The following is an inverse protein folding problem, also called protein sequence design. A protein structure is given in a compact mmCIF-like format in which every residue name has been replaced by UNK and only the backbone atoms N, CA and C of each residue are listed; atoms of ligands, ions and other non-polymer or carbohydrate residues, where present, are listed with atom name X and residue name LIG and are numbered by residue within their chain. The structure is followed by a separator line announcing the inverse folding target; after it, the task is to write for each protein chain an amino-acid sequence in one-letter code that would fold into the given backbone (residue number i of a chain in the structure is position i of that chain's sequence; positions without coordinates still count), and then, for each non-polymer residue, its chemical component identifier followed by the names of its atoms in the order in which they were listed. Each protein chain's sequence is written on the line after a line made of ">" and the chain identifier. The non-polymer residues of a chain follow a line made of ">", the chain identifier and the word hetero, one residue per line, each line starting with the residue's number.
data_IF_594099998630
#
_entry.id   IF_594099998630
#
_cell.length_a   1.000
_cell.length_b   1.000
_cell.length_c   1.000
_cell.angle_alpha   90.00
_cell.angle_beta   90.00
_cell.angle_gamma   90.00
#
_symmetry.space_group_name_H-M   'P 1'
#
loop_
_entity.id
_entity.type
_entity.pdbx_description
1 polymer ?
#
# COMPACT_ATOMS: atom_id res chain seq x y z
N UNK A 1 3.48 33.57 -4.85
CA UNK A 1 2.98 32.22 -5.12
C UNK A 1 3.21 31.07 -4.48
N UNK A 2 4.37 30.75 -4.32
CA UNK A 2 5.08 29.71 -4.72
C UNK A 2 5.19 29.21 -2.72
N UNK A 3 5.00 30.31 -1.88
CA UNK A 3 5.84 30.48 -0.57
C UNK A 3 3.98 30.07 -0.33
N UNK A 4 2.87 30.78 -0.46
CA UNK A 4 1.62 31.18 -0.06
C UNK A 4 1.00 29.18 -0.41
N UNK A 5 1.61 28.44 -1.84
CA UNK A 5 1.20 26.92 -1.87
C UNK A 5 1.67 26.25 -1.01
N UNK A 6 2.84 26.40 -0.85
CA UNK A 6 3.55 25.70 0.07
C UNK A 6 3.16 25.74 2.15
N UNK A 7 2.68 27.24 2.15
CA UNK A 7 1.98 27.40 3.39
C UNK A 7 0.54 26.75 3.83
N UNK A 8 -0.39 26.63 2.12
CA UNK A 8 -1.58 26.10 2.52
C UNK A 8 -1.51 24.35 2.30
N UNK A 9 -0.38 23.90 1.89
CA UNK A 9 -0.26 22.34 2.10
C UNK A 9 0.56 21.97 3.31
N UNK A 10 0.68 22.70 3.73
CA UNK A 10 1.60 22.53 5.20
C UNK A 10 -0.11 22.57 6.51
N UNK A 11 -0.57 23.31 5.79
CA UNK A 11 -2.09 23.63 6.71
C UNK A 11 -2.91 22.26 6.60
N UNK A 12 -2.67 22.31 5.20
CA UNK A 12 -3.65 20.96 4.41
C UNK A 12 -3.38 19.52 5.41
N UNK A 13 -2.07 19.31 4.98
CA UNK A 13 -1.00 18.34 5.87
C UNK A 13 -1.33 18.17 7.78
N UNK A 14 -1.38 19.32 8.41
CA UNK A 14 -1.41 19.70 9.52
C UNK A 14 -3.28 19.43 10.00
N UNK A 15 -4.25 19.74 8.88
CA UNK A 15 -5.63 19.72 9.66
C UNK A 15 -6.27 18.48 9.17
N UNK A 16 -5.77 17.72 8.17
CA UNK A 16 -6.48 16.50 8.00
C UNK A 16 -5.89 15.48 8.91
N UNK A 17 -4.89 15.16 9.36
CA UNK A 17 -4.66 14.04 10.35
C UNK A 17 -5.71 14.75 12.10
N UNK A 18 -5.35 16.16 12.06
CA UNK A 18 -5.92 16.62 13.43
C UNK A 18 -7.74 15.64 13.21
N UNK A 19 -8.31 16.25 11.61
CA UNK A 19 -9.78 16.13 11.94
C UNK A 19 -9.60 14.34 12.01
N UNK A 20 -8.85 13.91 11.27
CA UNK A 20 -9.09 12.29 11.54
C UNK A 20 -9.11 11.84 13.27
N UNK A 21 -7.82 12.13 13.77
CA UNK A 21 -8.04 12.05 15.31
C UNK A 21 -9.50 12.66 15.94
N UNK A 22 -9.94 13.45 15.72
CA UNK A 22 -11.32 13.81 15.86
C UNK A 22 -12.40 12.59 15.34
N UNK A 23 -12.51 12.17 14.26
CA UNK A 23 -13.28 11.52 13.93
C UNK A 23 -13.52 9.88 14.45
N UNK A 24 -14.31 9.90 15.38
CA UNK A 24 -14.55 8.66 16.79
C UNK A 24 -16.03 8.38 16.47
N UNK A 25 -16.47 6.88 16.57
CA UNK A 25 -18.06 6.57 16.52
C UNK A 25 -18.28 5.91 18.24
N UNK A 26 -18.48 6.33 18.99
CA UNK A 26 -18.92 6.15 19.70
C UNK A 26 -19.98 4.54 20.06
N UNK A 27 -19.55 3.51 21.05
CA UNK A 27 -20.36 2.54 20.66
C UNK A 27 -20.87 1.70 22.38
N UNK A 28 -22.31 1.94 22.62
CA UNK A 28 -22.92 1.75 24.01
C UNK A 28 -22.43 0.43 24.31
N UNK A 29 -22.57 -0.49 23.40
CA UNK A 29 -22.63 -2.39 23.91
C UNK A 29 -21.23 -2.81 22.95
N UNK A 30 -21.12 -4.52 23.56
CA UNK A 30 -20.10 -5.06 23.21
C UNK A 30 -21.03 -5.84 22.11
N UNK A 31 -22.48 -5.91 21.92
CA UNK A 31 -23.56 -6.71 20.94
C UNK A 31 -23.31 -5.79 19.88
N UNK A 32 -23.04 -4.01 19.78
CA UNK A 32 -23.28 -3.70 18.59
C UNK A 32 -22.13 -3.75 18.12
N UNK A 33 -20.83 -4.55 18.49
CA UNK A 33 -19.65 -4.69 17.82
C UNK A 33 -19.21 -6.51 17.08
N UNK A 34 -20.30 -7.00 17.32
CA UNK A 34 -20.57 -8.13 16.50
C UNK A 34 -20.37 -8.44 15.64
N UNK A 35 -18.77 -9.64 15.19
CA UNK A 35 -18.74 -9.86 14.10
C UNK A 35 -16.72 -9.44 14.17
N UNK A 36 -16.44 -8.48 15.15
CA UNK A 36 -15.05 -8.14 15.35
C UNK A 36 -14.64 -9.21 16.06
N UNK A 37 -13.30 -9.35 16.06
CA UNK A 37 -12.31 -10.53 16.96
C UNK A 37 -12.13 -9.60 18.66
N UNK A 38 -12.31 -10.61 19.39
CA UNK A 38 -12.08 -10.26 20.65
C UNK A 38 -10.86 -9.21 21.21
N UNK A 39 -9.57 -9.07 20.15
CA UNK A 39 -8.44 -8.22 20.37
C UNK A 39 -8.92 -7.26 19.44
N UNK A 40 -10.04 -6.93 18.64
CA UNK A 40 -10.33 -5.69 17.76
C UNK A 40 -11.28 -4.89 18.98
N UNK A 41 -12.65 -5.68 19.96
CA UNK A 41 -13.23 -5.27 20.90
C UNK A 41 -12.27 -4.60 21.82
N UNK A 42 -11.43 -5.70 22.72
CA UNK A 42 -10.69 -4.93 23.41
C UNK A 42 -9.77 -3.76 22.76
N UNK A 43 -9.48 -3.57 21.86
CA UNK A 43 -8.86 -2.49 21.35
C UNK A 43 -9.78 -1.32 21.05
N UNK A 44 -10.89 -1.24 20.87
CA UNK A 44 -12.13 -0.36 20.89
C UNK A 44 -12.60 0.26 22.28
N UNK A 45 -12.12 -0.97 23.63
CA UNK A 45 -12.55 -0.70 24.62
C UNK A 45 -11.42 0.41 25.43
N UNK A 46 -10.04 -0.06 24.79
CA UNK A 46 -8.80 0.55 25.36
C UNK A 46 -9.01 2.08 24.83
N UNK A 47 -9.06 2.34 23.61
CA UNK A 47 -9.46 3.27 22.54
C UNK A 47 -10.66 4.56 23.37
N UNK A 48 -11.55 3.65 23.73
CA UNK A 48 -12.67 4.60 24.68
C UNK A 48 -12.38 4.93 25.93
N UNK A 49 -11.43 3.81 26.89
CA UNK A 49 -10.92 5.05 27.98
C UNK A 49 -9.69 5.88 27.33
N UNK A 50 -8.98 5.78 26.96
CA UNK A 50 -7.93 6.78 26.12
C UNK A 50 -8.76 7.99 25.99
N UNK A 51 -9.98 8.40 25.36
CA UNK A 51 -10.50 9.41 24.76
C UNK A 51 -11.37 9.87 25.97
N UNK A 52 -11.59 9.45 27.03
CA UNK A 52 -12.04 9.80 27.83
C UNK A 52 -13.93 9.80 28.19
N UNK A 53 -14.19 8.11 27.74
CA UNK A 53 -15.08 7.10 28.42
C UNK A 53 -16.71 7.91 27.91
N UNK A 54 -16.83 8.67 27.14
CA UNK A 54 -18.31 8.85 26.85
C UNK A 54 -19.18 7.99 26.42
N UNK A 55 -18.30 6.64 26.14
CA UNK A 55 -19.23 5.42 25.84
C UNK A 55 -18.40 4.10 26.29
N UNK A 56 -18.52 2.95 26.76
CA UNK A 56 -18.19 2.00 26.94
C UNK A 56 -16.86 1.48 25.29
N UNK A 57 -17.04 1.90 24.83
CA UNK A 57 -16.29 1.15 23.75
C UNK A 57 -16.60 2.45 22.26
N UNK A 58 -15.40 2.73 21.42
CA UNK A 58 -15.14 3.65 20.84
C UNK A 58 -14.11 2.96 19.16
N UNK A 59 -15.09 3.03 18.19
CA UNK A 59 -14.22 3.16 16.87
C UNK A 59 -13.63 4.17 16.64
N UNK A 60 -12.09 4.20 16.56
CA UNK A 60 -11.39 5.47 15.87
C UNK A 60 -10.99 5.28 14.33
N UNK A 61 -11.49 6.57 13.65
CA UNK A 61 -11.07 6.31 12.42
C UNK A 61 -9.77 6.32 11.77
N UNK A 62 -9.04 5.31 10.92
CA UNK A 62 -7.93 6.18 10.87
C UNK A 62 -7.59 6.76 9.25
N UNK A 63 -6.56 7.18 8.91
CA UNK A 63 -6.38 7.96 7.83
C UNK A 63 -6.00 6.82 6.62
N UNK A 64 -6.64 6.07 6.43
CA UNK A 64 -6.86 5.57 5.33
C UNK A 64 -8.26 6.19 4.55
N UNK A 65 -8.54 5.38 3.45
CA UNK A 65 -9.80 5.59 2.27
C UNK A 65 -10.80 4.56 2.74
N UNK A 66 -10.33 3.43 3.12
CA UNK A 66 -11.00 2.02 3.57
C UNK A 66 -10.54 1.86 4.95
N UNK A 67 -11.65 1.55 5.66
CA UNK A 67 -11.58 1.01 7.23
C UNK A 67 -11.88 0.13 7.30
N UNK A 68 -10.66 -0.43 7.80
CA UNK A 68 -10.72 -2.40 7.59
C UNK A 68 -11.58 -3.14 8.47
N UNK A 69 -11.81 -2.12 9.48
CA UNK A 69 -12.88 -2.70 10.56
C UNK A 69 -14.14 -3.14 9.73
N UNK A 70 -14.99 -2.13 8.39
CA UNK A 70 -16.08 -2.16 7.97
C UNK A 70 -16.40 -3.40 7.28
N UNK A 71 -14.90 -4.66 7.18
CA UNK A 71 -14.81 -6.21 6.60
C UNK A 71 -15.63 -6.64 7.65
N UNK A 72 -15.50 -6.79 9.02
CA UNK A 72 -16.03 -7.50 9.73
C UNK A 72 -17.40 -7.10 10.55
N UNK A 73 -17.42 -5.81 10.68
CA UNK A 73 -18.76 -5.50 11.14
C UNK A 73 -20.08 -6.25 10.92
N UNK A 74 -20.99 -6.64 11.73
CA UNK A 74 -21.83 -6.78 11.19
C UNK A 74 -22.92 -6.18 11.64
N UNK A 75 -23.02 -5.65 12.48
CA UNK A 75 -23.89 -4.32 12.92
C UNK A 75 -24.14 -3.38 11.54
N UNK A 76 -25.31 -3.52 10.72
CA UNK A 76 -25.30 -2.48 9.24
C UNK A 76 -25.25 -0.86 9.86
N UNK A 77 -26.06 -0.63 10.68
CA UNK A 77 -26.22 1.23 11.17
C UNK A 77 -24.77 1.37 11.65
N UNK A 78 -24.00 0.87 12.37
CA UNK A 78 -22.35 1.04 13.16
C UNK A 78 -22.03 1.07 11.66
N UNK A 79 -21.76 -0.07 10.80
CA UNK A 79 -20.97 0.38 9.46
C UNK A 79 -21.65 2.01 9.01
N UNK A 80 -22.68 1.87 8.22
CA UNK A 80 -23.13 3.34 8.06
C UNK A 80 -22.46 4.23 9.03
N UNK A 81 -22.47 4.41 10.12
CA UNK A 81 -21.61 5.47 10.93
C UNK A 81 -20.41 5.72 10.86
N UNK A 82 -19.77 4.44 10.86
CA UNK A 82 -18.17 4.45 10.57
C UNK A 82 -17.95 4.90 9.33
N UNK A 83 -18.41 4.86 8.15
CA UNK A 83 -18.00 5.21 6.84
C UNK A 83 -18.54 6.27 6.89
N UNK A 84 -19.71 7.00 7.34
CA UNK A 84 -19.74 8.38 6.88
C UNK A 84 -18.73 9.16 8.21
N UNK A 85 -18.35 8.93 9.35
CA UNK A 85 -17.22 9.36 10.14
C UNK A 85 -15.96 9.29 9.37
N UNK A 86 -15.82 8.52 8.26
CA UNK A 86 -14.44 8.57 7.24
C UNK A 86 -14.92 9.47 6.18
N UNK A 87 -15.54 9.62 5.61
CA UNK A 87 -16.09 10.14 4.06
C UNK A 87 -15.99 11.61 4.51
N UNK A 88 -16.43 11.75 5.99
CA UNK A 88 -16.81 13.66 6.37
C UNK A 88 -15.86 14.14 7.28
N UNK A 89 -14.63 13.16 6.79
CA UNK A 89 -13.74 14.10 7.91
C UNK A 89 -13.01 15.15 6.65
N UNK A 90 -13.00 15.93 7.62
CA UNK A 90 -12.18 17.53 7.27
C UNK A 90 -12.82 18.01 5.92
N UNK A 91 -14.30 17.73 5.32
CA UNK A 91 -14.76 18.18 4.49
C UNK A 91 -16.12 19.61 5.11
N UNK A 92 -15.25 20.00 6.42
CA UNK A 92 -16.82 21.14 6.90
C UNK A 92 -17.79 20.59 7.43
N UNK A 93 -17.85 19.14 7.55
CA UNK A 93 -19.27 18.73 8.55
C UNK A 93 -18.82 19.48 9.80
N UNK A 94 -17.93 19.06 10.30
CA UNK A 94 -17.40 19.84 11.31
C UNK A 94 -16.72 20.98 11.26
N UNK A 95 -16.72 22.92 11.74
CA UNK A 95 -16.46 23.69 10.61
C UNK A 95 -14.67 24.09 11.44
N UNK A 96 -14.71 23.28 12.52
CA UNK A 96 -13.15 23.41 12.56
C UNK A 96 -12.35 22.43 11.69
N UNK A 97 -12.84 21.71 10.66
CA UNK A 97 -12.17 20.76 9.77
C UNK A 97 -12.48 20.62 8.89
N UNK A 98 -12.35 22.13 7.83
CA UNK A 98 -12.78 22.38 6.66
C UNK A 98 -11.45 22.24 5.86
N UNK A 99 -11.25 21.84 4.81
CA UNK A 99 -9.98 21.66 4.17
C UNK A 99 -10.34 22.12 2.24
N UNK A 100 -11.69 22.31 1.81
CA UNK A 100 -12.41 22.78 0.78
C UNK A 100 -11.59 24.45 0.66
N UNK A 101 -11.88 25.10 1.53
CA UNK A 101 -11.22 26.49 1.03
C UNK A 101 -9.58 26.03 0.61
N UNK A 102 -9.16 25.70 1.64
CA UNK A 102 -7.43 25.45 1.03
C UNK A 102 -7.23 24.84 -0.45
N UNK A 103 -7.79 23.23 -0.53
CA UNK A 103 -8.10 23.04 -1.56
C UNK A 103 -8.41 24.19 -2.84
N UNK A 104 -9.25 24.35 -2.58
CA UNK A 104 -10.04 26.19 -3.83
C UNK A 104 -9.02 26.61 -3.97
N UNK A 105 -8.01 26.90 -3.51
CA UNK A 105 -7.12 28.09 -3.03
C UNK A 105 -5.88 27.60 -3.70
N UNK A 106 -5.03 26.73 -3.40
CA UNK A 106 -4.53 25.63 -3.84
C UNK A 106 -4.58 25.74 -5.67
N UNK A 107 -5.91 25.00 -5.97
CA UNK A 107 -6.54 25.25 -7.02
C UNK A 107 -6.36 26.45 -8.38
N UNK A 108 -6.71 27.11 -7.61
CA UNK A 108 -6.43 29.11 -8.40
C UNK A 108 -4.76 29.18 -8.74
N UNK A 109 -4.16 29.16 -7.25
CA UNK A 109 -2.71 29.62 -7.65
C UNK A 109 -1.72 28.20 -7.95
N UNK A 110 -2.30 26.80 -8.47
CA UNK A 110 -1.67 26.33 -9.45
C UNK A 110 -1.80 26.18 -10.96
N UNK A 111 -3.42 26.74 -11.00
CA UNK A 111 -3.83 27.56 -12.15
C UNK A 111 -2.80 28.71 -12.56
N UNK A 112 -2.51 30.02 -11.51
CA UNK A 112 -2.30 31.24 -12.27
C UNK A 112 -0.42 30.40 -12.52
N UNK A 113 -0.49 29.81 -11.56
CA UNK A 113 1.30 29.16 -11.47
C UNK A 113 1.22 28.77 -13.01
N UNK A 114 0.71 27.82 -13.14
CA UNK A 114 0.63 27.29 -15.17
C UNK A 114 0.46 28.21 -16.15
N UNK A 115 -0.12 29.31 -16.17
CA UNK A 115 -0.17 30.71 -16.92
C UNK A 115 1.24 31.34 -16.91
N UNK A 116 1.77 31.52 -15.43
CA UNK A 116 2.96 32.28 -15.39
C UNK A 116 4.28 31.49 -15.91
N UNK A 117 3.91 30.17 -16.07
CA UNK A 117 5.22 29.50 -16.69
C UNK A 117 4.80 28.88 -18.21
N UNK A 118 3.72 29.69 -19.10
CA UNK A 118 3.68 29.55 -20.25
C UNK A 118 2.76 28.30 -20.48
N UNK A 119 2.02 27.95 -19.84
CA UNK A 119 1.12 26.29 -19.83
C UNK A 119 -0.24 27.36 -19.92
N UNK A 120 -1.17 26.44 -20.75
CA UNK A 120 -2.47 26.40 -20.76
C UNK A 120 -2.72 25.97 -19.38
N UNK A 121 -2.69 24.99 -18.53
CA UNK A 121 -3.10 24.37 -17.56
C UNK A 121 -1.72 24.09 -16.87
N UNK A 122 -2.09 24.03 -15.21
CA UNK A 122 -0.95 23.52 -14.20
C UNK A 122 -0.90 21.62 -14.73
N UNK A 123 -1.71 21.13 -14.93
CA UNK A 123 -1.55 19.61 -15.77
C UNK A 123 -0.49 20.08 -17.11
N UNK A 124 -0.88 20.61 -17.56
CA UNK A 124 0.62 20.61 -18.81
C UNK A 124 1.51 20.88 -18.53
N UNK A 125 1.92 21.88 -17.58
CA UNK A 125 3.22 22.50 -16.82
C UNK A 125 3.95 21.59 -16.11
N UNK A 126 3.01 20.58 -15.63
CA UNK A 126 3.24 19.44 -14.46
C UNK A 126 3.59 18.10 -14.73
N UNK A 127 3.38 17.68 -16.30
CA UNK A 127 3.61 16.54 -16.69
C UNK A 127 4.42 16.96 -18.06
N UNK A 128 4.86 18.07 -18.42
CA UNK A 128 5.78 18.08 -18.76
C UNK A 128 7.24 16.89 -19.54
N UNK A 129 8.03 17.13 -18.18
CA UNK A 129 8.98 16.36 -18.11
C UNK A 129 8.40 14.49 -17.26
N UNK A 130 7.19 14.42 -17.89
CA UNK A 130 6.93 12.73 -17.85
C UNK A 130 6.76 12.14 -18.94
N UNK A 131 6.76 11.21 -18.79
CA UNK A 131 6.42 10.45 -20.50
C UNK A 131 5.09 10.70 -20.98
N UNK A 132 4.01 10.73 -20.05
CA UNK A 132 2.92 11.12 -20.61
C UNK A 132 2.96 12.87 -21.45
N UNK A 133 3.52 13.40 -20.57
CA UNK A 133 3.80 14.97 -21.57
C UNK A 133 3.07 15.75 -21.40
N UNK A 134 1.73 15.53 -21.48
CA UNK A 134 0.64 16.81 -21.57
C UNK A 134 -0.35 15.90 -20.86
N UNK A 135 -1.50 16.82 -20.68
CA UNK A 135 -3.23 16.63 -19.71
C UNK A 135 -3.69 16.01 -20.94
N UNK A 136 -3.88 16.13 -22.29
CA UNK A 136 -4.05 15.12 -23.02
C UNK A 136 -4.10 13.86 -23.65
N UNK A 137 -2.54 13.50 -23.45
CA UNK A 137 -2.22 12.04 -23.19
C UNK A 137 -2.74 11.21 -22.08
N UNK A 138 -2.90 11.80 -20.86
CA UNK A 138 -3.09 11.43 -19.88
C UNK A 138 -4.98 11.11 -19.80
N UNK A 139 -5.85 11.96 -19.98
CA UNK A 139 -6.83 11.99 -20.20
C UNK A 139 -7.37 10.75 -21.35
N UNK A 140 -6.83 10.81 -22.36
CA UNK A 140 -6.99 9.73 -23.20
C UNK A 140 -6.84 8.33 -23.07
N UNK A 141 -5.62 8.07 -22.11
CA UNK A 141 -5.18 7.13 -21.38
C UNK A 141 -6.36 6.86 -20.35
N UNK A 142 -6.73 7.62 -19.52
CA UNK A 142 -7.72 7.56 -18.34
C UNK A 142 -9.05 6.92 -19.29
N UNK A 143 -9.28 7.87 -20.39
CA UNK A 143 -10.78 7.22 -21.00
C UNK A 143 -10.87 5.74 -21.12
N UNK A 144 -9.65 5.58 -21.68
CA UNK A 144 -9.82 4.31 -22.14
C UNK A 144 -9.69 2.93 -21.57
N UNK A 145 -8.77 2.88 -19.46
CA UNK A 145 -9.17 2.20 -18.91
C UNK A 145 -10.18 2.52 -18.33
N UNK A 146 -11.13 3.24 -18.18
CA UNK A 146 -12.17 3.61 -17.73
C UNK A 146 -13.54 2.93 -18.76
N UNK A 147 -13.30 3.11 -19.72
CA UNK A 147 -14.51 2.33 -20.69
C UNK A 147 -14.31 0.73 -20.73
N UNK A 148 -13.17 0.72 -20.27
CA UNK A 148 -12.68 -1.16 -19.90
C UNK A 148 -13.44 -1.57 -18.59
N UNK A 149 -13.01 -0.67 -17.46
CA UNK A 149 -13.13 -0.94 -16.05
C UNK A 149 -14.26 -0.46 -15.14
N UNK A 150 -14.97 0.22 -15.73
CA UNK A 150 -16.56 0.95 -15.27
C UNK A 150 -17.50 -0.38 -15.48
N UNK A 151 -17.32 -0.90 -16.41
CA UNK A 151 -18.46 -2.41 -16.82
C UNK A 151 -18.43 -2.91 -15.88
N UNK A 152 -16.71 -3.22 -15.69
CA UNK A 152 -16.69 -4.98 -14.54
C UNK A 152 -16.40 -3.84 -13.02
N UNK A 153 -16.26 -3.04 -12.86
CA UNK A 153 -16.73 -2.65 -11.24
C UNK A 153 -18.26 -2.29 -11.07
N UNK A 154 -19.41 -2.14 -12.21
CA UNK A 154 -20.36 -2.47 -12.07
C UNK A 154 -21.06 -4.15 -11.90
N UNK A 155 -20.57 -4.81 -12.23
CA UNK A 155 -20.40 -5.97 -12.62
C UNK A 155 -20.16 -6.71 -10.85
N UNK A 156 -19.02 -6.33 -10.91
CA UNK A 156 -18.80 -6.98 -9.16
C UNK A 156 -19.35 -6.10 -8.19
N UNK A 157 -20.33 -4.82 -8.41
CA UNK A 157 -21.13 -4.68 -7.30
C UNK A 157 -22.51 -5.23 -7.38
N UNK A 158 -23.56 -5.36 -8.27
CA UNK A 158 -24.25 -6.17 -8.83
C UNK A 158 -24.42 -7.74 -8.62
N UNK A 159 -23.01 -8.29 -8.18
CA UNK A 159 -22.68 -9.80 -7.85
C UNK A 159 -22.90 -9.61 -6.41
N UNK A 160 -22.34 -8.51 -5.42
CA UNK A 160 -21.99 -8.38 -3.94
C UNK A 160 -23.80 -7.65 -3.61
N UNK A 161 -24.47 -7.54 -4.27
CA UNK A 161 -25.63 -7.09 -3.86
C UNK A 161 -26.62 -8.37 -4.61
N UNK A 162 -26.75 -9.46 -5.27
CA UNK A 162 -26.96 -10.77 -5.50
C UNK A 162 -26.31 -11.27 -4.27
N UNK A 163 -25.44 -11.34 -3.77
CA UNK A 163 -25.33 -12.18 -2.70
C UNK A 163 -25.41 -11.67 -1.40
N UNK A 164 -25.76 -10.57 -1.44
CA UNK A 164 -26.06 -10.14 -0.03
C UNK A 164 -27.79 -10.40 -0.16
N UNK A 165 -28.58 -9.94 -0.88
CA UNK A 165 -29.82 -10.20 -1.12
C UNK A 165 -30.38 -12.03 -0.77
N UNK A 166 -29.12 -12.57 -1.06
CA UNK A 166 -29.39 -14.38 -0.61
C UNK A 166 -29.49 -14.29 1.50
N UNK A 167 -29.80 -13.56 2.17
CA UNK A 167 -29.23 -13.65 3.38
C UNK A 167 -30.48 -12.11 4.00
N UNK A 168 -30.55 -11.30 3.17
CA UNK A 168 -31.01 -9.83 3.58
C UNK A 168 -32.55 -9.66 3.25
N UNK A 169 -32.47 -10.85 1.98
CA UNK A 169 -33.86 -10.51 1.05
C UNK A 169 -33.79 -9.56 0.29
N UNK A 170 -34.96 -10.12 -0.96
CA UNK A 170 -35.14 -9.47 -2.31
C UNK A 170 -34.51 -7.93 -2.45
N UNK A 171 -34.91 -6.82 -1.58
CA UNK A 171 -35.57 -5.65 -1.48
C UNK A 171 -34.34 -4.72 -0.89
N UNK A 172 -33.22 -6.13 -0.44
CA UNK A 172 -32.17 -5.52 -0.02
C UNK A 172 -31.40 -4.48 -1.26
N UNK A 173 -30.85 -3.34 -0.76
CA UNK A 173 -29.99 -2.25 -1.53
C UNK A 173 -28.25 -2.57 -1.37
N UNK A 174 -27.47 -2.39 -1.69
CA UNK A 174 -26.43 -2.40 -1.11
C UNK A 174 -25.88 -0.96 -1.33
N UNK A 175 -25.32 -0.57 -0.35
CA UNK A 175 -24.88 0.62 -0.05
C UNK A 175 -23.06 0.95 0.20
N UNK A 176 -22.54 1.99 -0.42
CA UNK A 176 -21.63 1.72 -0.04
C UNK A 176 -20.75 1.58 1.13
N UNK A 177 -21.07 1.40 2.23
CA UNK A 177 -20.60 0.89 3.84
C UNK A 177 -21.18 -0.59 4.01
N UNK A 178 -21.44 -1.27 2.87
CA UNK A 178 -21.91 -2.70 3.11
C UNK A 178 -20.72 -3.62 2.67
N UNK A 179 -20.13 -2.93 1.03
CA UNK A 179 -19.42 -3.20 -0.12
C UNK A 179 -18.51 -4.34 0.72
N UNK A 180 -17.43 -3.55 1.45
CA UNK A 180 -16.60 -4.73 1.83
C UNK A 180 -16.95 -5.47 3.00
N UNK A 181 -18.07 -5.53 3.82
CA UNK A 181 -18.68 -6.95 4.65
C UNK A 181 -18.93 -7.37 3.73
N UNK A 182 -19.73 -7.62 2.59
CA UNK A 182 -20.28 -8.55 1.61
C UNK A 182 -19.79 -9.33 0.58
N UNK A 183 -18.69 -7.99 0.11
CA UNK A 183 -17.18 -8.49 -0.49
C UNK A 183 -16.58 -9.77 0.14
N UNK A 184 -15.89 -9.28 1.78
CA UNK A 184 -15.57 -10.08 2.16
C UNK A 184 -15.97 -11.97 2.76
N UNK A 185 -17.74 -11.39 2.67
CA UNK A 185 -18.25 -12.55 3.45
C UNK A 185 -18.26 -13.60 2.13
N UNK A 186 -18.40 -13.34 0.70
CA UNK A 186 -18.65 -13.70 -0.53
C UNK A 186 -16.98 -14.17 -1.04
N UNK A 187 -16.04 -13.40 -0.70
CA UNK A 187 -14.80 -14.05 -0.79
C UNK A 187 -14.48 -15.32 -0.08
N UNK A 188 -15.00 -15.23 1.43
CA UNK A 188 -14.83 -16.37 2.13
C UNK A 188 -15.32 -17.81 1.81
N UNK A 189 -16.24 -17.37 1.47
CA UNK A 189 -17.78 -18.69 0.62
C UNK A 189 -17.17 -19.08 -0.06
N UNK A 190 -16.88 -18.44 -1.13
CA UNK A 190 -16.29 -18.77 -2.92
C UNK A 190 -14.96 -19.33 -3.11
N UNK A 191 -14.30 -18.93 -1.99
CA UNK A 191 -12.49 -19.35 -2.08
C UNK A 191 -12.28 -19.89 -0.64
N UNK A 192 -12.97 -20.47 0.09
CA UNK A 192 -12.43 -20.96 1.40
C UNK A 192 -11.08 -20.88 1.72
N UNK A 193 -10.80 -19.50 2.01
CA UNK A 193 -9.23 -19.09 2.18
C UNK A 193 -9.31 -18.23 3.26
N UNK A 194 -8.47 -18.32 4.23
CA UNK A 194 -8.03 -17.61 5.42
C UNK A 194 -6.49 -17.22 5.55
N UNK A 195 -6.26 -15.68 6.27
CA UNK A 195 -4.43 -15.87 6.22
C UNK A 195 -4.22 -16.65 7.28
N UNK A 196 -4.77 -17.13 8.10
CA UNK A 196 -4.32 -18.25 9.29
C UNK A 196 -3.89 -19.10 8.46
N UNK A 197 -4.59 -19.42 7.14
CA UNK A 197 -4.01 -21.00 6.23
C UNK A 197 -2.86 -20.66 5.39
N UNK A 198 -3.04 -19.21 5.51
CA UNK A 198 -1.15 -19.21 4.17
C UNK A 198 0.08 -18.39 4.88
N UNK A 199 -0.37 -17.51 5.88
CA UNK A 199 0.71 -17.06 6.44
C UNK A 199 1.88 -17.72 7.03
N UNK A 200 1.72 -19.10 7.08
CA UNK A 200 2.80 -19.79 7.86
C UNK A 200 3.68 -20.75 6.76
N UNK A 201 3.00 -20.55 5.35
CA UNK A 201 4.28 -20.36 3.84
C UNK A 201 5.24 -19.03 3.68
N UNK A 202 4.89 -18.10 4.64
CA UNK A 202 5.69 -16.30 3.71
C UNK A 202 6.61 -16.23 5.17
N UNK A 203 7.58 -17.00 5.79
CA UNK A 203 8.30 -16.44 6.54
C UNK A 203 9.19 -15.15 6.05
N UNK A 204 9.72 -13.91 6.55
CA UNK A 204 10.38 -12.55 5.87
C UNK A 204 11.27 -12.58 5.75
N UNK A 205 12.36 -13.94 5.91
CA UNK A 205 13.76 -14.46 5.63
C UNK A 205 13.75 -14.87 4.33
N UNK A 206 13.10 -16.08 4.67
CA UNK A 206 12.43 -17.26 3.33
C UNK A 206 12.47 -16.22 1.85
N UNK A 207 11.18 -15.99 2.75
CA UNK A 207 10.98 -14.58 1.32
C UNK A 207 11.90 -13.67 0.83
N UNK A 208 12.78 -12.98 1.72
CA UNK A 208 13.79 -12.32 0.96
C UNK A 208 14.71 -13.09 0.47
N UNK A 209 15.05 -14.53 0.87
CA UNK A 209 16.78 -15.14 0.80
C UNK A 209 16.27 -15.83 -0.28
N UNK A 210 15.17 -16.23 -0.35
CA UNK A 210 14.79 -17.90 -1.53
C UNK A 210 13.41 -17.53 -1.92
N UNK A 211 13.15 -16.31 -1.96
CA UNK A 211 12.23 -15.67 -3.32
C UNK A 211 12.86 -14.48 -3.79
N UNK A 212 12.83 -13.05 -3.32
CA UNK A 212 13.40 -11.75 -3.57
C UNK A 212 15.05 -12.08 -4.29
N UNK A 213 16.10 -12.62 -3.33
CA UNK A 213 17.39 -12.29 -4.13
C UNK A 213 17.44 -13.86 -5.05
N UNK A 214 16.90 -15.00 -4.54
CA UNK A 214 16.51 -15.78 -5.94
C UNK A 214 16.02 -15.63 -7.16
N UNK A 215 14.89 -14.47 -7.11
CA UNK A 215 14.28 -14.35 -8.22
C UNK A 215 15.57 -13.27 -9.05
N UNK A 216 16.44 -12.50 -8.43
CA UNK A 216 17.64 -11.87 -8.83
C UNK A 216 18.66 -11.97 -9.07
N UNK A 217 19.06 -13.27 -8.69
CA UNK A 217 19.53 -14.57 -9.42
C UNK A 217 19.22 -14.79 -10.51
N UNK A 218 18.34 -15.39 -10.93
CA UNK A 218 17.39 -16.37 -11.67
C UNK A 218 17.84 -15.38 -12.82
N UNK A 219 17.29 -13.77 -12.59
CA UNK A 219 16.96 -13.22 -14.19
C UNK A 219 17.72 -12.25 -14.12
N UNK A 220 19.09 -11.79 -13.44
CA UNK A 220 19.90 -10.89 -13.51
C UNK A 220 21.33 -11.19 -13.06
N UNK A 221 21.56 -12.35 -12.41
CA UNK A 221 23.14 -13.34 -11.87
C UNK A 221 23.59 -12.58 -11.01
N UNK A 222 22.64 -12.39 -9.86
CA UNK A 222 22.93 -11.71 -8.70
C UNK A 222 23.04 -12.12 -7.96
N UNK A 223 24.84 -12.41 -6.79
CA UNK A 223 24.75 -13.13 -5.84
C UNK A 223 24.99 -12.41 -4.46
N UNK A 224 24.31 -12.59 -3.13
CA UNK A 224 24.03 -11.85 -2.26
C UNK A 224 24.71 -12.36 -1.09
N UNK A 225 25.54 -11.97 -0.17
CA UNK A 225 26.76 -12.10 0.93
C UNK A 225 26.28 -11.21 2.01
N UNK A 226 25.40 -11.70 2.85
CA UNK A 226 25.48 -10.96 4.47
C UNK A 226 26.73 -10.74 4.99
N UNK A 227 26.99 -9.51 5.78
CA UNK A 227 27.85 -9.11 6.20
C UNK A 227 27.35 -8.76 7.23
N UNK A 228 27.79 -8.89 8.29
CA UNK A 228 27.84 -8.81 9.98
C UNK A 228 29.28 -7.80 10.38
N UNK A 229 29.86 -7.32 9.29
CA UNK A 229 31.07 -6.21 9.87
C UNK A 229 30.91 -5.16 9.55
N UNK A 230 29.94 -5.11 8.94
CA UNK A 230 29.10 -3.81 8.20
C UNK A 230 28.19 -3.32 9.18
N UNK A 231 28.35 -2.04 9.94
CA UNK A 231 27.90 -1.26 11.26
C UNK A 231 25.99 -0.98 10.25
N UNK A 232 25.36 -1.13 11.27
CA UNK A 232 23.77 -0.75 11.04
C UNK A 232 23.58 0.20 12.23
N UNK A 233 22.28 1.37 11.54
CA UNK A 233 21.67 2.20 12.62
C UNK A 233 20.62 1.48 13.17
N UNK A 234 20.90 -0.02 13.35
CA UNK A 234 19.31 -0.70 14.26
C UNK A 234 19.85 -2.33 14.20
N UNK A 235 19.41 -2.84 15.12
CA UNK A 235 20.42 -4.21 15.16
C UNK A 235 19.32 -5.54 14.40
N UNK A 236 18.26 -4.90 14.08
CA UNK A 236 17.35 -5.73 13.31
C UNK A 236 17.57 -5.40 11.93
N UNK A 237 18.27 -4.50 11.75
CA UNK A 237 18.69 -4.25 9.71
C UNK A 237 20.05 -5.99 9.50
N UNK A 238 19.52 -6.33 8.31
CA UNK A 238 20.57 -7.13 7.80
C UNK A 238 21.18 -6.18 6.83
N UNK A 239 22.76 -6.30 6.50
CA UNK A 239 23.07 -6.03 5.28
C UNK A 239 23.57 -6.75 4.23
N UNK A 240 23.87 -6.82 2.75
CA UNK A 240 24.40 -7.65 2.06
C UNK A 240 25.06 -6.99 1.00
N UNK A 241 26.10 -7.58 0.97
CA UNK A 241 26.79 -7.19 -0.15
C UNK A 241 26.62 -7.95 -1.80
N UNK A 242 26.21 -6.92 -2.44
CA UNK A 242 25.96 -8.32 -3.61
C UNK A 242 26.73 -7.58 -4.93
N UNK A 243 27.02 -8.45 -5.60
CA UNK A 243 28.12 -9.07 -6.86
C UNK A 243 27.75 -9.38 -7.75
N UNK A 244 27.83 -9.27 -8.94
CA UNK A 244 27.34 -9.73 -10.24
C UNK A 244 27.97 -11.14 -10.58
N UNK A 245 27.62 -12.28 -11.67
CA UNK A 245 28.02 -13.28 -12.00
C UNK A 245 29.54 -13.33 -12.08
N UNK A 246 30.13 -12.69 -12.27
CA UNK A 246 31.48 -12.95 -11.76
C UNK A 246 31.92 -12.80 -10.45
N UNK A 247 31.28 -12.64 -9.45
CA UNK A 247 31.45 -12.55 -8.25
C UNK A 247 32.17 -10.67 -7.75
N UNK A 248 31.88 -10.11 -9.07
CA UNK A 248 32.28 -8.66 -8.72
C UNK A 248 31.55 -7.60 -7.90
N UNK A 249 31.53 -6.97 -6.58
CA UNK A 249 30.93 -5.92 -6.03
C UNK A 249 30.44 -4.74 -6.88
N UNK A 250 28.97 -4.99 -7.12
CA UNK A 250 28.48 -3.78 -7.30
C UNK A 250 28.00 -3.06 -6.74
N UNK A 251 27.27 -3.81 -5.32
CA UNK A 251 26.55 -2.84 -4.42
C UNK A 251 26.73 -3.30 -2.60
N UNK A 252 25.92 -2.25 -2.23
CA UNK A 252 25.83 -2.37 -0.27
C UNK A 252 24.07 -2.17 -0.54
N UNK A 253 23.51 -3.76 -0.40
CA UNK A 253 22.06 -3.75 0.14
C UNK A 253 21.62 -4.01 1.40
N UNK A 254 20.87 -2.88 2.22
CA UNK A 254 20.38 -2.42 3.50
C UNK A 254 18.89 -3.03 3.42
N UNK A 255 18.37 -4.17 4.40
CA UNK A 255 17.08 -4.76 4.37
C UNK A 255 16.61 -4.06 5.73
N UNK A 256 15.35 -3.05 6.14
CA UNK A 256 14.94 -2.46 7.68
C UNK A 256 13.73 -3.38 7.45
N UNK A 257 13.17 -4.21 7.67
CA UNK A 257 11.89 -4.92 7.55
C UNK A 257 10.72 -4.36 8.64
N UNK A 258 10.89 -4.53 9.91
CA UNK A 258 10.45 -4.51 10.77
C UNK A 258 9.77 -2.75 11.23
N UNK A 259 8.86 -2.59 12.06
CA UNK A 259 7.99 -1.67 12.55
C UNK A 259 8.96 -1.17 13.98
N UNK A 260 8.91 -0.06 14.27
CA UNK A 260 8.78 0.35 15.51
C UNK A 260 8.56 2.38 15.79
N UNK A 261 8.31 2.45 17.01
CA UNK A 261 7.92 3.52 17.15
C UNK A 261 8.60 4.98 16.53
N UNK A 262 9.72 5.08 16.58
CA UNK A 262 10.33 5.90 15.70
C UNK A 262 9.93 6.12 14.14
N UNK A 263 10.17 4.67 13.59
CA UNK A 263 9.69 4.69 12.31
C UNK A 263 8.53 5.28 11.73
N UNK A 264 8.61 6.07 10.62
CA UNK A 264 7.49 6.07 9.71
C UNK A 264 6.90 5.01 8.74
N UNK A 265 5.80 5.03 9.11
CA UNK A 265 4.92 4.05 8.33
C UNK A 265 5.14 3.64 6.52
N UNK A 266 4.74 2.69 6.23
CA UNK A 266 4.57 2.62 5.28
C UNK A 266 5.91 1.63 4.90
N UNK A 267 5.93 1.24 3.32
CA UNK A 267 7.24 1.04 2.83
C UNK A 267 8.02 1.94 1.78
N UNK A 268 9.42 1.51 1.57
CA UNK A 268 10.06 2.58 0.29
C UNK A 268 11.45 2.26 0.20
N UNK A 269 12.49 2.34 -0.83
CA UNK A 269 13.65 2.30 -1.08
C UNK A 269 13.66 3.86 -1.19
N UNK A 270 15.47 3.53 -0.72
CA UNK A 270 16.21 4.78 -0.72
C UNK A 270 17.56 4.35 -0.84
N UNK A 271 18.68 5.66 -0.85
CA UNK A 271 20.43 5.09 -0.96
C UNK A 271 20.81 6.31 -0.15
N UNK A 272 21.65 5.50 0.59
CA UNK A 272 23.05 5.93 1.30
C UNK A 272 23.93 6.83 0.87
N UNK A 273 24.31 5.72 -0.28
CA UNK A 273 25.38 6.58 -1.72
C UNK A 273 24.50 6.49 -2.76
N UNK A 274 24.00 7.10 -4.37
CA UNK A 274 23.77 6.63 -5.48
C UNK A 274 24.67 6.54 -6.40
N UNK A 275 24.91 5.46 -7.28
CA UNK A 275 26.01 5.14 -8.41
C UNK A 275 26.53 6.17 -8.85
N UNK A 276 27.35 6.34 -9.23
CA UNK A 276 28.31 7.48 -9.91
C UNK A 276 29.79 6.81 -10.76
N UNK A 277 29.31 6.42 -12.05
CA UNK A 277 30.76 5.77 -12.95
C UNK A 277 32.13 6.85 -12.64
N UNK A 278 31.39 8.41 -12.77
CA UNK A 278 32.26 9.56 -12.74
C UNK A 278 33.26 9.35 -11.64
N UNK A 279 33.02 9.01 -10.55
CA UNK A 279 33.40 9.21 -8.98
C UNK A 279 33.66 7.62 -8.59
N UNK A 280 33.53 6.75 -9.54
CA UNK A 280 33.60 5.23 -9.13
C UNK A 280 32.87 4.59 -8.14
N UNK A 281 32.01 5.37 -7.93
CA UNK A 281 30.63 5.33 -6.32
C UNK A 281 29.96 4.33 -6.72
N UNK A 282 29.61 3.22 -6.36
CA UNK A 282 29.02 1.81 -6.20
C UNK A 282 28.03 2.64 -5.38
N UNK A 283 26.60 2.06 -5.70
CA UNK A 283 25.06 2.37 -4.46
C UNK A 283 25.29 2.01 -3.58
N UNK A 284 25.01 2.06 -2.25
CA UNK A 284 24.24 1.74 -1.16
C UNK A 284 23.21 1.87 -1.38
N UNK A 285 22.08 0.69 -1.25
CA UNK A 285 20.71 0.81 -1.12
C UNK A 285 20.22 0.03 0.05
N UNK A 286 18.75 1.15 0.32
CA UNK A 286 18.32 0.26 1.59
C UNK A 286 17.01 0.56 1.07
N UNK A 287 15.83 -0.72 1.68
CA UNK A 287 14.50 -0.83 1.52
C UNK A 287 14.32 -0.78 2.90
N UNK A 288 12.92 -0.27 3.45
CA UNK A 288 12.00 -0.34 4.38
C UNK A 288 10.98 -0.70 4.42
N UNK A 289 10.26 -1.61 5.74
CA UNK A 289 9.41 -1.72 5.44
C UNK A 289 8.78 -1.72 7.34
N UNK A 290 7.56 -2.33 7.22
CA UNK A 290 6.76 -2.13 9.18
C UNK A 290 6.22 -3.14 9.01
N UNK A 291 7.03 -4.41 8.58
CA UNK A 291 5.99 -5.76 8.95
C UNK A 291 6.73 -6.11 10.47
N UNK A 292 5.25 -6.70 11.29
CA UNK A 292 5.10 -6.94 12.35
C UNK A 292 5.93 -8.20 13.22
N UNK A 293 6.85 -7.99 14.08
CA UNK A 293 8.41 -8.75 14.23
C UNK A 293 7.83 -9.57 15.33
N UNK A 294 8.19 -10.74 15.15
CA UNK A 294 7.58 -12.09 16.12
C UNK A 294 8.29 -11.30 17.33
N UNK A 295 8.40 -12.40 18.55
CA UNK A 295 8.56 -13.07 18.97
C UNK A 295 9.73 -13.32 19.24
N UNK A 296 11.05 -12.83 19.83
CA UNK A 296 12.60 -13.70 20.05
C UNK A 296 12.40 -15.25 19.56
N UNK A 297 13.13 -15.75 18.87
CA UNK A 297 13.14 -17.12 18.69
C UNK A 297 12.12 -17.52 17.70
N UNK A 298 11.17 -17.20 17.42
CA UNK A 298 10.07 -17.27 16.63
C UNK A 298 10.20 -16.27 14.95
N UNK A 299 9.88 -17.12 14.53
CA UNK A 299 9.74 -16.84 12.91
C UNK A 299 8.76 -15.41 12.93
N UNK A 300 9.13 -14.52 11.40
CA UNK A 300 8.20 -13.37 11.89
C UNK A 300 7.17 -13.72 10.19
N UNK A 301 5.84 -14.35 10.62
CA UNK A 301 5.21 -14.60 9.40
C UNK A 301 4.59 -13.60 8.62
N UNK A 302 4.29 -13.29 7.62
CA UNK A 302 3.58 -11.83 6.85
C UNK A 302 2.66 -12.11 5.95
N UNK A 303 1.69 -11.61 5.67
CA UNK A 303 0.52 -11.61 4.36
C UNK A 303 1.05 -11.50 3.45
N UNK A 304 0.44 -12.03 2.22
CA UNK A 304 0.55 -12.12 0.64
C UNK A 304 0.83 -10.23 0.36
N UNK A 305 0.22 -10.01 1.01
CA UNK A 305 0.27 -7.91 0.37
C UNK A 305 1.54 -7.72 0.74
N UNK A 306 2.32 -8.09 1.89
CA UNK A 306 3.34 -7.99 2.35
C UNK A 306 4.72 -8.53 1.72
N UNK A 307 4.11 -10.00 0.95
CA UNK A 307 5.33 -10.46 0.45
C UNK A 307 5.32 -10.15 -0.78
N UNK A 308 4.57 -9.09 -1.71
CA UNK A 308 4.06 -8.29 -2.74
C UNK A 308 4.97 -6.81 -2.72
N UNK A 309 4.85 -6.32 -1.40
CA UNK A 309 5.98 -5.60 -0.95
C UNK A 309 7.04 -5.82 -0.89
N UNK A 310 7.51 -6.53 -0.42
CA UNK A 310 9.41 -6.96 -0.20
C UNK A 310 9.84 -7.15 -1.88
N UNK A 311 8.74 -7.45 -2.69
CA UNK A 311 9.09 -8.04 -4.09
C UNK A 311 9.20 -6.09 -5.10
N UNK A 312 8.45 -5.44 -5.04
CA UNK A 312 8.06 -4.27 -5.26
C UNK A 312 9.43 -3.20 -4.59
N UNK A 313 9.42 -3.28 -3.41
CA UNK A 313 11.12 -2.50 -2.54
C UNK A 313 12.12 -2.82 -3.35
N UNK A 314 11.82 -4.18 -3.65
CA UNK A 314 13.48 -4.84 -4.08
C UNK A 314 13.38 -4.45 -5.46
N UNK A 315 12.57 -4.23 -6.23
CA UNK A 315 12.63 -4.05 -7.50
C UNK A 315 12.89 -2.35 -7.79
N UNK A 316 12.52 -1.47 -6.87
CA UNK A 316 13.04 -0.13 -6.65
C UNK A 316 14.79 0.10 -6.45
N UNK A 317 14.82 -1.14 -5.54
CA UNK A 317 16.38 -1.60 -5.05
C UNK A 317 17.48 -1.98 -6.30
N UNK A 318 16.61 -3.10 -6.98
CA UNK A 318 17.28 -3.42 -8.54
C UNK A 318 17.61 -1.87 -9.29
N UNK A 319 16.58 -1.27 -9.36
CA UNK A 319 16.85 0.10 -10.34
C UNK A 319 17.83 0.79 -9.40
N UNK A 320 18.42 0.75 -8.53
CA UNK A 320 18.94 2.03 -8.05
C UNK A 320 20.73 1.35 -7.96
N UNK A 321 20.89 -0.01 -7.32
CA UNK A 321 21.66 -1.19 -7.48
C UNK A 321 22.46 -1.33 -8.88
N UNK A 322 21.46 -1.84 -10.33
CA UNK A 322 22.10 -1.61 -11.31
C UNK A 322 22.40 -0.29 -12.39
N UNK A 323 22.17 1.03 -11.56
CA UNK A 323 22.09 1.81 -12.76
C UNK A 323 23.15 1.95 -12.86
N UNK A 324 24.08 2.23 -14.02
CA UNK A 324 25.04 2.80 -14.69
C UNK A 324 25.15 4.27 -15.39
N UNK A 325 25.44 5.19 -14.51
CA UNK A 325 24.84 6.55 -14.86
C UNK A 325 26.22 7.27 -14.34
N UNK A 326 27.01 8.29 -15.42
CA UNK A 326 28.00 9.35 -15.22
C UNK A 326 27.68 9.95 -13.98
N UNK A 327 26.57 10.36 -13.47
CA UNK A 327 26.20 11.58 -12.66
C UNK A 327 25.28 10.91 -11.97
N UNK A 328 25.59 10.89 -9.99
CA UNK A 328 24.40 10.37 -9.34
C UNK A 328 23.17 10.82 -9.19
N UNK A 329 23.02 11.97 -9.84
CA UNK A 329 21.88 13.28 -9.63
C UNK A 329 20.84 12.14 -10.46
N UNK A 330 21.55 11.32 -11.82
CA UNK A 330 20.66 11.25 -12.77
C UNK A 330 20.93 9.55 -12.73
N UNK A 331 21.10 8.85 -11.57
CA UNK A 331 21.16 7.14 -11.36
C UNK A 331 19.92 6.71 -10.87
N UNK A 332 19.72 5.37 -11.19
CA UNK A 332 18.77 4.68 -10.12
C UNK A 332 17.63 5.39 -10.61
N UNK A 333 16.73 5.81 -9.24
CA UNK A 333 14.96 6.27 -9.36
C UNK A 333 14.94 8.15 -10.16
N UNK A 334 16.15 8.29 -9.84
CA UNK A 334 16.35 9.29 -10.64
C UNK A 334 15.44 10.15 -11.93
N UNK A 335 14.40 9.19 -12.22
CA UNK A 335 14.18 9.02 -13.64
C UNK A 335 12.32 9.85 -13.60
N UNK A 336 11.35 9.82 -14.61
CA UNK A 336 10.65 10.72 -14.72
C UNK A 336 9.64 9.63 -13.96
N UNK A 337 8.40 10.88 -12.85
CA UNK A 337 7.63 10.04 -11.86
C UNK A 337 6.64 8.84 -12.24
N UNK A 338 6.20 9.16 -13.52
CA UNK A 338 4.98 7.82 -14.03
C UNK A 338 6.11 6.95 -14.78
N UNK A 339 7.18 6.81 -14.37
CA UNK A 339 8.12 5.61 -14.94
C UNK A 339 8.92 4.75 -13.95
N UNK A 340 8.58 5.66 -12.36
CA UNK A 340 9.47 5.06 -11.32
C UNK A 340 8.92 3.89 -10.76
N UNK A 341 7.89 3.29 -10.98
CA UNK A 341 7.30 2.10 -10.59
C UNK A 341 7.06 1.46 -11.19
N UNK A 342 7.62 1.67 -12.63
CA UNK A 342 7.49 0.26 -13.46
C UNK A 342 8.29 -0.90 -12.97
N UNK A 343 9.77 -0.64 -12.61
CA UNK A 343 10.49 -1.74 -12.10
C UNK A 343 9.59 -2.06 -11.13
N UNK A 344 9.39 -1.90 -10.07
CA UNK A 344 9.03 -2.31 -8.77
C UNK A 344 7.67 -3.24 -9.16
N UNK A 345 6.63 -2.24 -10.03
CA UNK A 345 5.66 -3.50 -9.91
C UNK A 345 6.06 -4.63 -11.37
N UNK A 346 7.01 -4.53 -12.22
CA UNK A 346 7.00 -5.74 -12.80
C UNK A 346 7.93 -6.41 -11.74
N UNK A 347 9.09 -6.14 -10.78
CA UNK A 347 9.57 -6.78 -9.78
C UNK A 347 8.51 -7.85 -9.23
N UNK A 348 6.90 -7.03 -8.83
CA UNK A 348 6.02 -7.96 -8.22
C UNK A 348 5.35 -9.21 -8.25
N UNK A 349 5.43 -9.25 -9.58
CA UNK A 349 4.91 -10.60 -10.90
C UNK A 349 6.01 -11.23 -10.80
N UNK A 350 7.34 -11.57 -10.40
CA UNK A 350 8.19 -12.86 -9.99
C UNK A 350 7.34 -13.48 -8.56
N UNK A 351 6.85 -12.88 -7.58
CA UNK A 351 6.21 -13.42 -6.25
C UNK A 351 5.74 -14.60 -6.58
N UNK A 352 4.82 -14.17 -7.34
CA UNK A 352 3.57 -15.53 -7.88
C UNK A 352 4.66 -16.78 -9.20
N UNK A 353 5.23 -16.21 -9.52
CA UNK A 353 5.59 -17.50 -10.60
C UNK A 353 6.26 -18.56 -10.23
N UNK A 354 5.78 -19.74 -10.54
CA UNK A 354 5.70 -21.26 -10.11
C UNK A 354 7.49 -21.28 -9.50
N UNK A 355 8.06 -21.38 -10.18
CA UNK A 355 9.42 -21.96 -9.81
C UNK A 355 9.81 -20.61 -8.56
N UNK A 356 9.61 -19.52 -8.74
CA UNK A 356 10.43 -18.81 -7.27
C UNK A 356 9.05 -19.06 -6.36
N UNK A 357 7.54 -18.91 -6.50
CA UNK A 357 7.11 -19.10 -5.14
C UNK A 357 7.03 -20.37 -4.57
N UNK A 358 7.03 -21.45 -5.19
CA UNK A 358 7.32 -22.91 -4.72
C UNK A 358 9.05 -22.89 -3.82
N UNK A 359 9.58 -21.77 -4.48
CA UNK A 359 11.08 -21.83 -3.89
C UNK A 359 11.10 -21.30 -2.08
N UNK A 360 10.50 -20.01 -2.23
CA UNK A 360 10.10 -19.53 -1.36
C UNK A 360 8.74 -19.83 -0.03
N UNK A 361 7.77 -20.45 -0.64
CA UNK A 361 6.77 -20.53 -0.08
C UNK A 361 6.70 -21.77 0.81
N UNK A 362 7.27 -22.29 1.59
CA UNK A 362 7.52 -23.18 2.62
C UNK A 362 7.00 -22.80 4.18
N UNK A 363 6.25 -24.11 4.29
CA UNK A 363 5.54 -24.19 5.89
C UNK A 363 6.41 -23.99 7.00
N UNK A 364 6.67 -22.50 7.50
CA UNK A 364 7.31 -22.80 8.33
C UNK A 364 7.86 -23.78 9.68
N UNK A 365 6.95 -24.65 9.93
CA UNK A 365 7.68 -25.66 11.06
C UNK A 365 7.77 -27.01 10.48
N UNK A 366 7.20 -27.41 9.15
CA UNK A 366 7.15 -28.71 8.41
C UNK A 366 8.29 -28.71 7.03
N UNK A 367 8.57 -26.94 6.70
CA UNK A 367 9.43 -27.51 5.37
C UNK A 367 8.39 -27.78 4.48
N UNK A 368 7.17 -27.84 4.20
CA UNK A 368 6.30 -28.49 2.86
C UNK A 368 5.92 -27.49 2.37
N UNK A 369 5.92 -27.71 0.67
CA UNK A 369 5.38 -26.95 -0.29
C UNK A 369 4.03 -26.62 0.48
N UNK A 370 3.63 -25.56 -0.12
CA UNK A 370 2.14 -24.98 -0.20
C UNK A 370 1.45 -25.99 -1.05
N UNK A 371 0.30 -26.56 -0.30
CA UNK A 371 -0.59 -27.42 -0.94
C UNK A 371 -0.72 -26.56 -2.87
N UNK A 372 -1.58 -27.17 -3.50
CA UNK A 372 -1.88 -26.74 -4.99
C UNK A 372 -2.88 -26.13 -4.76
N UNK A 373 -3.88 -26.56 -4.27
CA UNK A 373 -5.15 -26.23 -3.98
C UNK A 373 -5.28 -24.83 -3.78
N UNK A 374 -4.31 -25.10 -2.18
CA UNK A 374 -4.62 -23.78 -1.70
C UNK A 374 -3.74 -22.75 -2.19
N UNK A 375 -3.20 -23.04 -2.78
CA UNK A 375 -2.27 -21.97 -3.53
C UNK A 375 -3.23 -21.45 -5.27
N UNK A 376 -3.88 -22.23 -5.62
CA UNK A 376 -4.70 -22.00 -6.69
C UNK A 376 -5.92 -21.00 -5.95
N UNK A 377 -6.74 -21.33 -4.75
CA UNK A 377 -7.49 -20.00 -4.12
C UNK A 377 -6.87 -19.02 -3.72
N UNK A 378 -6.06 -18.93 -3.10
CA UNK A 378 -4.62 -17.50 -2.92
C UNK A 378 -4.71 -16.83 -3.93
N UNK A 379 -4.39 -17.13 -5.26
CA UNK A 379 -3.74 -16.58 -6.54
C UNK A 379 -4.72 -16.27 -7.17
N UNK A 380 -6.45 -17.24 -7.19
CA UNK A 380 -7.94 -16.84 -7.12
C UNK A 380 -8.13 -15.57 -6.13
N UNK A 381 -8.04 -15.35 -5.13
CA UNK A 381 -8.39 -14.25 -4.32
C UNK A 381 -7.32 -13.00 -4.55
N UNK A 382 -6.29 -13.06 -5.45
CA UNK A 382 -5.79 -11.84 -5.38
C UNK A 382 -6.25 -10.78 -6.46
N UNK A 383 -7.39 -11.76 -7.35
CA UNK A 383 -7.89 -10.96 -8.87
C UNK A 383 -9.17 -10.42 -8.30
N UNK A 384 -9.69 -11.41 -7.09
CA UNK A 384 -11.08 -11.08 -6.53
C UNK A 384 -11.32 -9.32 -6.39
N UNK A 385 -12.45 -8.88 -7.35
CA UNK A 385 -13.66 -7.95 -7.10
C UNK A 385 -12.42 -6.69 -7.50
N UNK A 386 -11.17 -6.93 -8.35
CA UNK A 386 -10.04 -6.09 -8.44
C UNK A 386 -10.53 -4.30 -8.99
N UNK A 387 -11.63 -4.36 -10.01
CA UNK A 387 -12.18 -3.30 -10.60
C UNK A 387 -12.61 -2.05 -10.01
N UNK A 388 -12.94 -2.37 -8.30
CA UNK A 388 -13.43 -1.28 -8.04
C UNK A 388 -12.42 -0.34 -7.48
N UNK A 389 -11.31 -1.04 -6.69
CA UNK A 389 -10.24 -0.51 -5.99
C UNK A 389 -9.20 0.19 -7.45
N UNK A 390 -9.17 0.07 -8.82
CA UNK A 390 -9.16 0.59 -9.97
C UNK A 390 -9.49 1.55 -9.64
N UNK A 391 -10.80 1.47 -10.14
CA UNK A 391 -11.94 2.53 -9.79
C UNK A 391 -11.66 3.46 -8.98
N UNK A 392 -11.54 3.38 -7.95
CA UNK A 392 -11.16 4.70 -6.72
C UNK A 392 -9.83 5.57 -6.90
N UNK A 393 -8.93 4.70 -7.73
CA UNK A 393 -7.13 5.37 -8.13
C UNK A 393 -7.65 6.42 -9.22
N UNK A 394 -8.70 5.66 -10.29
CA UNK A 394 -8.92 6.19 -11.54
C UNK A 394 -9.56 7.77 -11.60
N UNK A 395 -10.85 7.10 -9.97
CA UNK A 395 -11.52 8.52 -10.20
C UNK A 395 -10.84 9.36 -8.97
N UNK A 396 -9.81 9.41 -7.89
CA UNK A 396 -8.81 10.31 -7.63
C UNK A 396 -7.81 10.93 -8.36
N UNK A 397 -7.58 10.27 -9.90
CA UNK A 397 -6.71 10.69 -10.55
C UNK A 397 -7.42 11.53 -11.48
N UNK A 398 -8.40 11.74 -12.10
CA UNK A 398 -9.61 12.08 -12.94
C UNK A 398 -9.69 13.78 -12.23
N UNK A 399 -9.71 13.76 -11.05
CA UNK A 399 -9.74 14.38 -9.80
C UNK A 399 -8.85 15.61 -9.71
N UNK A 400 -7.29 14.68 -9.69
CA UNK A 400 -6.12 15.73 -9.59
C UNK A 400 -5.53 16.22 -11.04
N UNK A 401 -5.91 15.88 -12.18
CA UNK A 401 -5.90 15.97 -13.63
C UNK A 401 -6.39 17.71 -13.50
#
# INVERSE_FOLDING_TARGET
>A
LYSRISDLQEQFGNLLPAATNNAVVWVNSKEELAGLSDADIAQCKKDAESLGNKAPYCIVIVNTTQQAILTNLQNRELRRKVYMASIHRADGTDPKFNTFPIVTEIAKLRAEKGQLMGYSTYADYSLEKTMAKNAKNVNNFLQSLIKEYAPKADAETREIEAYAQKSEGKDFKLQPYDRFYYSAKMKKEMLNISDDEIKPYFNVDSVQINGVFYAAHRVYGLNFKQRKDIPTYHPDMKVFEVSDKSGKPIALFYSDYFRRPTKRGGAWMSAFAKQSDKWGQLPIIYNVCNNAKAPEGQPTLITWDEVCTLFHEFGHALHGMLSKCGYNTLSGTAVARDFVEMPSQFNESFASIPEIFDHYARHTQTGAAMPADLKERMLKSISFQTAYSLGENLAATCLDL
#
